data_IF_562897087989
#
_entry.id   IF_562897087989
#
_cell.length_a   1.000
_cell.length_b   1.000
_cell.length_c   1.000
_cell.angle_alpha   90.00
_cell.angle_beta   90.00
_cell.angle_gamma   90.00
#
_symmetry.space_group_name_H-M   'P 1'
#
loop_
_entity.id
_entity.type
_entity.pdbx_description
1 polymer ?
#
# COMPACT_ATOMS: atom_id res chain seq x y z
N UNK A 1 -12.76 13.58 -54.80
CA UNK A 1 -13.26 13.32 -53.43
C UNK A 1 -14.89 13.25 -54.83
N UNK A 2 -15.82 12.13 -54.13
CA UNK A 2 -17.02 11.88 -54.75
C UNK A 2 -18.05 12.90 -53.83
N UNK A 3 -18.52 14.11 -54.41
CA UNK A 3 -19.54 14.67 -53.72
C UNK A 3 -20.55 13.66 -53.41
N UNK A 4 -21.10 13.89 -52.40
CA UNK A 4 -22.34 13.43 -51.60
C UNK A 4 -23.45 14.14 -52.35
N UNK A 5 -24.18 12.97 -52.68
CA UNK A 5 -26.01 13.31 -52.95
C UNK A 5 -26.89 13.60 -52.49
N UNK A 6 -27.71 14.56 -52.87
CA UNK A 6 -28.71 15.10 -52.31
C UNK A 6 -29.57 14.39 -50.68
N UNK A 7 -30.03 13.21 -50.99
CA UNK A 7 -30.08 12.10 -50.14
C UNK A 7 -28.94 11.98 -48.75
N UNK A 8 -27.53 11.95 -49.47
CA UNK A 8 -27.24 11.20 -48.65
C UNK A 8 -26.54 12.84 -47.55
N UNK A 9 -26.80 14.04 -48.10
CA UNK A 9 -26.46 15.67 -47.50
C UNK A 9 -28.03 15.57 -45.99
N UNK A 10 -29.13 14.99 -46.61
CA UNK A 10 -30.07 15.39 -45.91
C UNK A 10 -30.05 14.11 -44.54
N UNK A 11 -29.20 12.88 -44.79
CA UNK A 11 -29.26 11.80 -44.34
C UNK A 11 -28.18 12.45 -43.15
N UNK A 12 -27.73 13.02 -43.61
CA UNK A 12 -26.32 13.44 -42.20
C UNK A 12 -26.81 14.96 -41.59
N UNK A 13 -27.92 15.56 -41.69
CA UNK A 13 -28.72 16.57 -41.20
C UNK A 13 -29.56 15.98 -40.07
N UNK A 14 -30.00 14.57 -40.65
CA UNK A 14 -30.94 13.92 -39.76
C UNK A 14 -30.20 13.10 -37.97
N UNK A 15 -28.91 12.76 -38.27
CA UNK A 15 -28.21 12.19 -37.43
C UNK A 15 -28.57 12.87 -36.28
N UNK A 16 -28.69 12.28 -35.28
CA UNK A 16 -29.08 12.26 -33.71
C UNK A 16 -27.61 12.63 -33.21
N UNK A 17 -26.69 12.57 -33.68
CA UNK A 17 -25.30 12.40 -32.77
C UNK A 17 -25.52 14.20 -32.63
N UNK A 18 -25.89 14.53 -32.39
CA UNK A 18 -25.83 16.15 -32.06
C UNK A 18 -24.45 15.97 -30.89
N UNK A 19 -23.75 17.25 -31.05
CA UNK A 19 -22.67 17.30 -30.07
C UNK A 19 -23.12 17.51 -28.82
N UNK A 20 -22.97 16.39 -28.10
CA UNK A 20 -23.45 16.47 -26.57
C UNK A 20 -23.17 17.67 -25.92
N UNK A 21 -24.04 18.26 -25.09
CA UNK A 21 -23.99 19.74 -24.06
C UNK A 21 -22.05 19.40 -23.51
N UNK A 22 -21.89 20.42 -24.07
CA UNK A 22 -20.66 20.59 -22.99
C UNK A 22 -20.68 20.11 -21.33
N UNK A 23 -20.31 18.75 -21.49
CA UNK A 23 -20.42 18.73 -19.63
C UNK A 23 -19.63 19.86 -18.99
N UNK A 24 -20.42 20.15 -17.74
CA UNK A 24 -19.95 21.10 -16.61
C UNK A 24 -18.87 20.56 -16.58
N UNK A 25 -17.48 21.26 -16.13
CA UNK A 25 -16.71 20.69 -15.19
C UNK A 25 -16.88 19.80 -14.23
N UNK A 26 -16.33 18.31 -14.71
CA UNK A 26 -16.72 17.65 -13.63
C UNK A 26 -15.69 17.44 -12.81
N UNK A 27 -15.71 17.88 -11.32
CA UNK A 27 -14.77 17.36 -10.41
C UNK A 27 -13.96 16.09 -10.51
N UNK A 28 -12.83 15.95 -11.04
CA UNK A 28 -12.59 14.24 -11.52
C UNK A 28 -13.02 13.86 -10.09
N UNK A 29 -13.85 12.71 -10.31
CA UNK A 29 -14.17 12.01 -9.30
C UNK A 29 -13.07 11.58 -8.07
N UNK A 30 -12.78 11.11 -7.00
CA UNK A 30 -11.62 11.22 -6.17
C UNK A 30 -11.76 9.69 -6.56
N UNK A 31 -10.50 9.20 -7.01
CA UNK A 31 -10.49 7.99 -7.61
C UNK A 31 -10.20 7.44 -6.18
N UNK A 32 -11.85 6.47 -6.05
CA UNK A 32 -11.17 5.66 -4.62
C UNK A 32 -10.02 4.61 -4.98
N UNK A 33 -8.98 4.53 -4.69
CA UNK A 33 -7.81 3.75 -4.98
C UNK A 33 -8.31 2.30 -5.06
N UNK A 34 -7.41 1.30 -6.10
CA UNK A 34 -7.94 0.25 -6.61
C UNK A 34 -7.66 -0.53 -5.09
N UNK A 35 -8.44 -1.43 -5.39
CA UNK A 35 -8.11 -2.74 -4.31
C UNK A 35 -6.43 -2.97 -5.04
N UNK A 36 -5.57 -2.87 -4.34
CA UNK A 36 -4.01 -2.45 -4.86
C UNK A 36 -3.36 -1.78 -5.12
N UNK A 37 -3.43 -0.63 -5.10
CA UNK A 37 -2.94 0.47 -4.44
C UNK A 37 -1.80 0.44 -3.89
N UNK A 38 -0.91 1.71 -4.11
CA UNK A 38 0.55 1.32 -3.29
C UNK A 38 -0.42 1.65 -1.85
N UNK A 39 -0.32 0.46 -0.87
CA UNK A 39 -0.21 0.19 0.82
C UNK A 39 1.05 0.65 1.07
N UNK A 40 0.72 1.60 2.26
CA UNK A 40 1.67 2.00 3.42
C UNK A 40 2.29 0.94 3.96
N UNK A 41 2.94 0.54 3.89
CA UNK A 41 3.67 -0.93 4.94
C UNK A 41 3.99 -0.16 5.90
N UNK A 42 3.90 -0.40 7.27
CA UNK A 42 4.87 -0.21 8.53
C UNK A 42 6.56 -1.12 8.42
N UNK A 43 7.61 0.10 8.10
CA UNK A 43 8.86 0.13 7.12
C UNK A 43 9.52 -1.31 8.64
N UNK A 44 9.17 -1.54 9.64
CA UNK A 44 9.58 -2.09 10.74
C UNK A 44 9.27 -3.51 10.46
N UNK A 45 7.61 -3.53 9.91
CA UNK A 45 6.86 -4.83 9.66
C UNK A 45 7.88 -5.48 8.31
N UNK A 46 7.82 -4.49 7.50
CA UNK A 46 8.51 -4.63 6.01
C UNK A 46 9.53 -5.93 6.26
N UNK A 47 10.75 -4.63 7.01
CA UNK A 47 12.03 -5.30 7.15
C UNK A 47 11.51 -6.72 8.17
N UNK A 48 11.09 -6.80 8.74
CA UNK A 48 10.93 -8.05 9.60
C UNK A 48 10.57 -9.27 8.62
N UNK A 49 9.39 -8.99 7.44
CA UNK A 49 9.19 -9.91 6.56
C UNK A 49 10.19 -10.27 5.67
N UNK A 50 11.11 -9.13 5.17
CA UNK A 50 12.40 -9.35 4.01
C UNK A 50 13.13 -10.08 5.07
N UNK A 51 13.77 -10.21 6.44
CA UNK A 51 14.73 -10.40 7.09
C UNK A 51 14.56 -12.45 7.00
N UNK A 52 12.97 -12.49 7.64
CA UNK A 52 12.47 -14.02 7.48
C UNK A 52 12.33 -14.37 5.92
N UNK A 53 12.10 -13.88 4.95
CA UNK A 53 12.32 -14.74 3.40
C UNK A 53 13.87 -14.69 3.15
N UNK A 54 14.43 -13.55 3.57
CA UNK A 54 15.87 -14.10 3.14
C UNK A 54 17.44 -14.97 3.79
N UNK A 55 16.48 -15.25 5.41
CA UNK A 55 16.46 -16.25 5.76
C UNK A 55 16.81 -18.05 5.22
N UNK A 56 15.19 -18.13 4.62
CA UNK A 56 14.89 -19.27 4.38
C UNK A 56 15.62 -19.03 3.05
N UNK A 57 16.53 -18.18 2.18
CA UNK A 57 17.33 -18.37 0.83
C UNK A 57 18.60 -18.81 1.41
N UNK A 58 18.97 -20.32 0.78
CA UNK A 58 20.40 -20.42 0.60
C UNK A 58 21.23 -19.28 0.29
N UNK A 59 21.93 -18.97 1.14
CA UNK A 59 23.31 -17.68 1.27
C UNK A 59 22.21 -16.70 1.19
N UNK A 60 21.21 -16.27 1.57
CA UNK A 60 20.09 -15.04 1.46
C UNK A 60 20.58 -13.89 2.23
N UNK A 61 21.63 -13.69 3.46
CA UNK A 61 22.34 -13.06 4.39
C UNK A 61 23.93 -12.84 4.03
N UNK A 62 24.07 -13.72 2.87
CA UNK A 62 26.16 -13.40 2.50
C UNK A 62 26.20 -12.09 2.03
N UNK A 63 24.87 -11.12 1.44
CA UNK A 63 25.57 -10.35 1.16
C UNK A 63 24.98 -8.50 2.33
N UNK A 64 24.98 -9.54 3.61
CA UNK A 64 25.04 -8.58 4.79
C UNK A 64 26.30 -8.68 5.12
N UNK A 65 27.23 -7.51 6.02
CA UNK A 65 27.91 -7.45 6.95
C UNK A 65 27.85 -8.03 8.10
N UNK A 66 28.42 -9.11 8.33
CA UNK A 66 27.83 -10.09 9.68
C UNK A 66 28.32 -8.67 10.96
N UNK A 67 29.48 -8.28 10.90
CA UNK A 67 29.76 -6.88 12.50
C UNK A 67 28.36 -6.43 11.78
N UNK A 68 27.78 -6.02 10.99
CA UNK A 68 26.53 -5.04 11.24
C UNK A 68 25.43 -5.92 12.16
N UNK A 69 25.34 -6.84 11.88
CA UNK A 69 24.49 -8.04 12.27
C UNK A 69 24.38 -8.31 13.90
N UNK A 70 25.97 -8.74 13.82
CA UNK A 70 26.39 -8.56 15.21
C UNK A 70 26.00 -7.29 16.42
N UNK A 71 26.28 -6.12 15.43
CA UNK A 71 26.05 -4.61 16.66
C UNK A 71 24.92 -4.59 17.11
N UNK A 72 23.68 -4.90 15.21
CA UNK A 72 22.62 -4.78 15.84
C UNK A 72 21.90 -5.86 16.53
N UNK A 73 22.35 -6.69 16.83
CA UNK A 73 21.53 -7.89 17.96
C UNK A 73 22.31 -7.15 19.65
N UNK A 74 23.81 -6.97 19.29
CA UNK A 74 24.13 -6.64 20.61
C UNK A 74 23.39 -4.83 21.23
N UNK A 75 22.74 -4.21 20.09
CA UNK A 75 21.79 -2.64 20.51
C UNK A 75 20.34 -3.64 20.71
N UNK A 76 19.91 -4.24 20.26
CA UNK A 76 18.56 -4.90 20.26
C UNK A 76 18.24 -5.66 22.10
N UNK A 77 19.85 -6.12 22.52
CA UNK A 77 20.00 -6.56 23.41
C UNK A 77 19.73 -5.87 24.88
N UNK A 78 20.32 -4.98 24.52
CA UNK A 78 20.90 -3.49 25.63
C UNK A 78 19.23 -2.79 25.56
N UNK A 79 18.34 -2.42 24.26
CA UNK A 79 17.14 -2.11 24.46
C UNK A 79 16.00 -3.50 25.09
N UNK A 80 16.30 -4.24 25.17
CA UNK A 80 15.28 -5.43 25.92
C UNK A 80 15.57 -5.35 27.33
N UNK A 81 16.76 -5.20 28.31
CA UNK A 81 17.12 -5.24 29.58
C UNK A 81 17.27 -4.03 29.60
N UNK A 82 17.14 -2.95 29.28
CA UNK A 82 16.81 -1.30 29.54
C UNK A 82 15.44 -0.93 29.91
N UNK A 83 14.74 -1.96 30.01
CA UNK A 83 13.71 -2.08 30.75
C UNK A 83 13.39 -0.98 31.96
N UNK A 84 13.38 0.19 31.93
CA UNK A 84 13.43 1.24 33.02
C UNK A 84 14.02 2.85 32.19
N UNK A 85 14.26 2.67 31.29
CA UNK A 85 14.44 4.42 30.56
C UNK A 85 13.37 4.79 29.66
N UNK A 86 12.34 4.55 29.90
CA UNK A 86 11.37 5.67 29.35
C UNK A 86 12.02 7.17 29.42
N UNK A 87 12.93 8.07 28.55
CA UNK A 87 13.26 9.52 29.40
C UNK A 87 11.96 10.39 28.46
N UNK A 88 10.99 9.35 28.20
CA UNK A 88 9.94 10.36 27.34
C UNK A 88 8.14 9.86 27.47
N UNK A 89 8.02 9.77 28.85
CA UNK A 89 6.25 9.84 28.91
C UNK A 89 5.52 8.27 28.54
N UNK A 90 6.47 7.38 27.54
CA UNK A 90 4.81 6.49 26.58
C UNK A 90 6.16 5.38 27.34
N UNK A 91 5.28 4.80 28.02
CA UNK A 91 5.55 3.18 28.63
C UNK A 91 5.09 2.20 27.80
N UNK A 92 6.31 1.32 27.26
CA UNK A 92 6.32 0.54 25.83
C UNK A 92 6.21 -1.02 26.98
N UNK A 93 5.07 -1.54 26.97
CA UNK A 93 4.49 -3.13 27.28
C UNK A 93 4.89 -3.73 26.34
N UNK A 94 5.78 -4.57 26.77
CA UNK A 94 6.16 -6.14 25.55
C UNK A 94 4.83 -6.92 26.08
N UNK A 95 4.21 -7.15 24.83
CA UNK A 95 3.20 -8.41 25.08
C UNK A 95 3.74 -9.74 23.94
N UNK A 96 3.80 -10.73 24.60
CA UNK A 96 4.21 -11.83 24.00
C UNK A 96 3.33 -12.54 22.89
N UNK A 97 1.74 -11.76 22.47
CA UNK A 97 0.88 -12.47 22.02
C UNK A 97 0.11 -11.15 21.73
N UNK A 98 -0.23 -10.77 20.47
CA UNK A 98 -1.92 -9.92 20.34
C UNK A 98 -2.56 -11.34 19.63
N UNK A 99 -3.78 -11.25 20.85
CA UNK A 99 -4.88 -12.48 20.01
C UNK A 99 -5.77 -11.73 19.57
N UNK A 100 -5.84 -11.86 18.02
CA UNK A 100 -6.94 -11.24 17.88
C UNK A 100 -8.40 -11.92 18.16
N UNK A 101 -9.01 -11.78 18.92
CA UNK A 101 -10.76 -12.68 19.25
C UNK A 101 -11.02 -11.83 18.09
N UNK A 102 -11.83 -12.59 17.16
CA UNK A 102 -12.37 -12.36 16.29
C UNK A 102 -13.98 -12.34 17.07
N UNK A 103 -14.70 -11.33 17.14
CA UNK A 103 -16.06 -11.04 17.66
C UNK A 103 -16.84 -11.38 17.44
N UNK A 104 -16.95 -12.71 17.43
CA UNK A 104 -18.45 -13.65 17.39
C UNK A 104 -19.82 -13.65 17.86
N UNK A 105 -20.15 -12.26 17.73
CA UNK A 105 -21.27 -11.62 18.49
C UNK A 105 -22.61 -12.69 17.51
N UNK A 106 -22.29 -13.74 18.27
CA UNK A 106 -23.67 -14.45 18.12
C UNK A 106 -25.02 -13.59 19.16
N UNK A 107 -26.11 -12.91 18.32
CA UNK A 107 -27.65 -12.75 18.69
C UNK A 107 -28.55 -12.30 17.37
#
# INVERSE_FOLDING_TARGET
>A
MEELTEEERKALRGSKFAPLPPAAPARPPIRQAHPGGPLKTNKAAALAKFLERKLQEPNGLSSVDPRLVELAVKNAKETVQSSGTSTSGRVIRHVDSFGDYEDNQVD
#
